data_IF_956951497442
#
_entry.id   IF_956951497442
#
_cell.length_a   1.000
_cell.length_b   1.000
_cell.length_c   1.000
_cell.angle_alpha   90.00
_cell.angle_beta   90.00
_cell.angle_gamma   90.00
#
_symmetry.space_group_name_H-M   'P 1'
#
loop_
_entity.id
_entity.type
_entity.pdbx_description
1 polymer ?
#
# COMPACT_ATOMS: atom_id res chain seq x y z
N UNK A 1 31.78 5.43 2.32
CA UNK A 1 31.77 5.47 1.14
C UNK A 1 31.65 4.29 0.59
N UNK A 2 30.30 4.20 -0.10
CA UNK A 2 30.12 2.91 -1.00
C UNK A 2 31.50 3.26 -2.56
N UNK A 3 31.99 1.87 -2.63
CA UNK A 3 32.92 1.99 -4.15
C UNK A 3 32.07 2.15 -5.03
N UNK A 4 32.05 2.82 -5.97
CA UNK A 4 31.53 2.84 -7.64
C UNK A 4 31.57 1.39 -8.26
N UNK A 5 31.96 0.20 -7.74
CA UNK A 5 32.43 -0.32 -7.88
C UNK A 5 31.19 -1.97 -7.05
N UNK A 6 30.65 -1.12 -6.43
CA UNK A 6 29.69 -2.26 -6.26
C UNK A 6 28.45 -1.80 -6.76
N UNK A 7 28.21 -3.25 -7.31
CA UNK A 7 27.28 -3.96 -8.58
C UNK A 7 26.20 -4.74 -7.47
N UNK A 8 25.77 -4.12 -6.40
CA UNK A 8 25.08 -4.74 -5.46
C UNK A 8 23.51 -4.24 -5.51
N UNK A 9 22.41 -5.34 -5.99
CA UNK A 9 20.99 -4.98 -6.16
C UNK A 9 20.45 -3.27 -5.67
N UNK A 10 21.13 -3.41 -4.18
CA UNK A 10 20.67 -2.64 -3.39
C UNK A 10 20.94 -1.25 -3.68
N UNK A 11 22.82 -1.35 -3.67
CA UNK A 11 23.01 -0.07 -3.87
C UNK A 11 23.01 0.43 -5.47
N UNK A 12 22.63 -0.05 -6.56
CA UNK A 12 22.00 0.29 -8.14
C UNK A 12 21.01 0.73 -7.89
N UNK A 13 19.90 0.08 -7.18
CA UNK A 13 18.85 1.01 -6.51
C UNK A 13 18.62 2.04 -5.52
N UNK A 14 19.50 2.10 -4.99
CA UNK A 14 19.72 3.55 -4.25
C UNK A 14 20.05 4.91 -4.59
N UNK A 15 21.02 4.43 -6.10
CA UNK A 15 21.53 5.36 -6.98
C UNK A 15 20.34 5.44 -8.05
N UNK A 16 19.45 4.75 -8.58
CA UNK A 16 18.75 4.79 -9.76
C UNK A 16 17.55 5.68 -9.05
N UNK A 17 16.56 5.81 -7.94
CA UNK A 17 15.55 5.85 -7.45
C UNK A 17 15.65 7.37 -7.44
N UNK A 18 14.64 7.94 -7.69
CA UNK A 18 13.86 9.41 -7.28
C UNK A 18 13.83 9.37 -5.89
N UNK A 19 14.81 10.08 -5.02
CA UNK A 19 14.61 10.31 -3.24
C UNK A 19 13.51 11.42 -2.96
N UNK A 20 13.44 12.70 -4.21
CA UNK A 20 12.13 13.34 -4.01
C UNK A 20 10.75 12.19 -4.35
N UNK A 21 10.35 11.79 -4.96
CA UNK A 21 9.60 10.86 -5.18
C UNK A 21 9.04 9.75 -3.96
N UNK A 22 10.23 9.23 -3.36
CA UNK A 22 10.38 8.77 -2.35
C UNK A 22 9.71 9.42 -0.98
N UNK A 23 11.14 10.38 -0.99
CA UNK A 23 10.84 11.33 0.57
C UNK A 23 8.99 12.00 0.31
N UNK A 24 8.28 12.05 -0.64
CA UNK A 24 7.12 12.63 -1.10
C UNK A 24 6.11 11.38 -0.64
N UNK A 25 6.31 10.26 -0.89
CA UNK A 25 5.34 9.37 -0.81
C UNK A 25 5.97 8.37 0.75
N UNK A 26 6.93 8.79 1.59
CA UNK A 26 7.03 8.46 2.94
C UNK A 26 6.43 9.23 3.42
N UNK A 27 6.48 10.77 3.40
CA UNK A 27 6.12 11.84 4.06
C UNK A 27 4.17 11.35 4.01
N UNK A 28 3.67 11.63 3.06
CA UNK A 28 2.42 10.74 2.27
C UNK A 28 1.85 10.20 3.12
N UNK A 29 2.43 8.87 3.72
CA UNK A 29 2.11 8.03 4.22
C UNK A 29 2.24 8.49 6.07
N UNK A 30 3.11 8.75 6.67
CA UNK A 30 3.19 9.49 7.53
C UNK A 30 2.14 10.58 8.04
N UNK A 31 2.03 11.48 7.05
CA UNK A 31 1.22 12.24 7.91
C UNK A 31 -0.36 11.76 7.65
N UNK A 32 -0.40 10.73 6.53
CA UNK A 32 -1.69 9.97 6.83
C UNK A 32 -1.85 9.21 8.10
N UNK A 33 -0.99 8.65 8.81
CA UNK A 33 -0.81 8.21 10.11
C UNK A 33 -1.42 9.23 11.28
N UNK A 34 -0.75 10.60 10.84
CA UNK A 34 -0.34 11.79 12.15
C UNK A 34 -2.35 12.34 11.64
N UNK A 35 -2.48 12.40 10.78
CA UNK A 35 -4.27 12.54 10.50
C UNK A 35 -5.14 11.73 11.09
N UNK A 36 -4.44 10.37 10.85
CA UNK A 36 -5.72 9.06 11.44
C UNK A 36 -5.54 9.35 12.70
N UNK A 37 -4.43 9.43 13.64
CA UNK A 37 -4.63 10.21 15.18
C UNK A 37 -5.38 11.31 15.14
N UNK A 38 -5.63 12.53 14.65
CA UNK A 38 -6.30 13.41 15.16
C UNK A 38 -7.69 13.36 14.91
N UNK A 39 -7.93 12.66 13.45
CA UNK A 39 -9.53 12.81 13.40
C UNK A 39 -10.33 11.84 13.98
N UNK A 40 -9.67 10.23 13.84
CA UNK A 40 -10.21 8.98 14.39
C UNK A 40 -11.30 9.19 16.21
N UNK A 41 -10.42 9.84 17.14
CA UNK A 41 -11.49 9.19 18.13
C UNK A 41 -12.51 10.53 18.16
N UNK A 42 -12.88 11.33 17.31
CA UNK A 42 -14.70 11.68 17.25
C UNK A 42 -15.48 11.14 16.65
N UNK A 43 -14.89 9.95 15.85
CA UNK A 43 -16.11 9.19 14.97
C UNK A 43 -15.94 7.70 16.03
N UNK A 44 -14.53 7.31 16.28
CA UNK A 44 -14.47 5.77 17.13
C UNK A 44 -15.63 6.37 18.10
N UNK A 45 -15.71 6.64 19.06
CA UNK A 45 -16.28 7.02 20.17
C UNK A 45 -18.10 6.99 20.09
N UNK A 46 -18.20 7.87 18.61
CA UNK A 46 -19.57 7.75 18.04
C UNK A 46 -20.39 6.34 17.90
N UNK A 47 -19.20 5.07 17.38
CA UNK A 47 -19.80 3.83 16.99
C UNK A 47 -19.06 3.17 18.18
N UNK A 48 -18.60 3.33 18.96
CA UNK A 48 -18.71 2.55 20.55
C UNK A 48 -17.11 1.66 20.26
N UNK A 49 -16.18 2.18 19.30
CA UNK A 49 -14.94 1.72 19.15
C UNK A 49 -13.37 2.58 19.87
N UNK A 50 -12.99 1.70 19.97
CA UNK A 50 -11.64 2.74 20.87
C UNK A 50 -11.11 4.12 20.06
N UNK A 51 -10.60 4.73 20.90
CA UNK A 51 -10.64 6.12 20.14
C UNK A 51 -9.54 5.88 19.09
N UNK A 52 -8.50 4.96 19.19
CA UNK A 52 -7.38 4.66 18.04
C UNK A 52 -7.29 3.67 17.09
N UNK A 53 -8.69 3.04 17.41
CA UNK A 53 -9.19 1.79 15.74
C UNK A 53 -8.93 1.72 14.93
N UNK A 54 -8.82 3.13 14.27
CA UNK A 54 -8.90 3.37 12.97
C UNK A 54 -7.14 4.26 13.00
N UNK A 55 -6.39 4.51 13.68
CA UNK A 55 -5.00 4.81 13.51
C UNK A 55 -3.87 3.66 13.53
N UNK A 56 -4.61 2.82 14.60
CA UNK A 56 -3.90 1.52 14.87
C UNK A 56 -3.95 0.39 13.24
N UNK A 57 -5.65 0.51 12.77
CA UNK A 57 -5.20 -0.14 11.27
C UNK A 57 -4.56 0.45 10.25
N UNK A 58 -4.92 2.05 10.31
CA UNK A 58 -3.67 3.03 9.49
C UNK A 58 -2.18 2.40 9.31
N UNK A 59 -1.40 2.34 10.45
CA UNK A 59 -0.21 2.22 10.79
C UNK A 59 -0.12 0.03 10.42
N UNK A 60 -1.40 -0.66 10.75
CA UNK A 60 -1.11 -2.20 10.41
C UNK A 60 -0.93 -2.14 8.83
N UNK A 61 -1.78 -1.33 8.26
CA UNK A 61 -1.88 -1.93 6.49
C UNK A 61 -0.44 -0.81 5.75
N UNK A 62 -0.21 0.32 6.63
CA UNK A 62 1.11 1.13 5.80
C UNK A 62 2.19 0.08 5.62
N UNK A 63 2.57 -1.11 6.89
CA UNK A 63 4.01 -1.36 6.78
C UNK A 63 3.84 -3.08 5.80
N UNK A 64 2.47 -3.53 4.90
CA UNK A 64 2.59 -4.33 3.83
C UNK A 64 2.59 -3.53 2.90
N UNK A 65 2.02 -2.45 2.92
CA UNK A 65 2.12 -1.29 1.82
C UNK A 65 3.48 -1.02 1.60
N UNK A 66 4.58 -0.75 2.25
CA UNK A 66 6.01 -0.16 2.54
C UNK A 66 6.69 -1.41 1.81
N UNK A 67 6.12 -2.79 2.42
CA UNK A 67 6.75 -3.82 2.05
C UNK A 67 6.36 -4.33 0.29
N UNK A 68 5.22 -3.60 -0.01
CA UNK A 68 5.06 -3.83 -1.62
C UNK A 68 5.35 -2.72 -2.68
N UNK A 69 5.23 -2.00 -2.05
CA UNK A 69 6.52 -0.59 -2.83
C UNK A 69 7.52 -0.75 -2.72
N UNK A 70 8.46 -0.89 -1.59
CA UNK A 70 9.65 -1.38 -2.14
C UNK A 70 10.20 -2.59 -3.43
N UNK A 71 9.46 -3.97 -3.02
CA UNK A 71 8.94 -5.02 -3.48
C UNK A 71 9.46 -4.68 -4.83
N UNK A 72 8.24 -3.77 -5.03
CA UNK A 72 7.77 -3.80 -6.57
C UNK A 72 8.66 -2.93 -7.66
N UNK A 73 9.50 -2.01 -6.96
CA UNK A 73 10.24 -0.76 -7.31
C UNK A 73 11.84 -1.48 -7.83
N UNK A 74 11.96 -2.82 -6.93
CA UNK A 74 13.21 -3.90 -7.43
C UNK A 74 13.01 -4.34 -8.66
N UNK A 75 11.57 -4.72 -9.31
CA UNK A 75 11.16 -5.58 -9.97
C UNK A 75 11.61 -4.24 -11.73
N UNK A 76 12.51 -5.27 -12.67
CA UNK A 76 12.49 -5.08 -14.12
C UNK A 76 11.12 -4.82 -14.78
N UNK A 77 11.13 -4.30 -15.74
CA UNK A 77 10.20 -3.97 -16.66
C UNK A 77 9.65 -4.96 -17.74
N UNK A 78 10.70 -6.40 -17.73
CA UNK A 78 10.27 -7.92 -18.04
C UNK A 78 9.09 -8.15 -17.16
N UNK A 79 9.24 -8.32 -15.98
CA UNK A 79 8.64 -8.81 -14.71
C UNK A 79 7.50 -8.19 -14.11
N UNK A 80 7.34 -7.27 -14.61
CA UNK A 80 6.57 -5.81 -14.37
C UNK A 80 5.53 -6.44 -15.34
N UNK A 81 5.44 -6.49 -16.33
CA UNK A 81 4.40 -6.71 -17.97
C UNK A 81 4.00 -8.03 -17.65
N UNK A 82 4.51 -9.35 -17.07
CA UNK A 82 4.23 -10.34 -16.73
C UNK A 82 3.42 -10.21 -15.15
N UNK A 83 4.13 -9.37 -14.25
CA UNK A 83 2.89 -9.55 -13.10
C UNK A 83 1.52 -8.64 -13.52
N UNK A 84 1.66 -7.94 -14.25
CA UNK A 84 0.62 -6.81 -14.90
C UNK A 84 -0.36 -7.86 -15.67
N UNK A 85 0.15 -8.62 -16.09
CA UNK A 85 -0.97 -9.51 -16.71
C UNK A 85 -1.65 -10.45 -15.92
N UNK A 86 -0.34 -10.86 -15.28
CA UNK A 86 -1.35 -12.25 -14.01
C UNK A 86 -2.43 -11.08 -12.98
N UNK A 87 -2.33 -10.14 -12.71
CA UNK A 87 -3.16 -8.79 -12.02
C UNK A 87 -4.04 -9.09 -12.59
N UNK A 88 -4.00 -8.42 -13.43
CA UNK A 88 -5.29 -7.88 -14.61
C UNK A 88 -6.09 -9.20 -14.69
N UNK A 89 -5.72 -10.50 -14.79
CA UNK A 89 -6.64 -11.76 -14.98
C UNK A 89 -7.36 -12.05 -13.80
N UNK A 90 -6.25 -12.14 -12.52
CA UNK A 90 -6.74 -12.21 -10.71
C UNK A 90 -7.69 -11.22 -10.35
N UNK A 91 -7.40 -9.75 -11.02
CA UNK A 91 -8.94 -8.91 -10.92
C UNK A 91 -9.82 -9.01 -11.43
N UNK A 92 -10.11 -9.36 -12.95
CA UNK A 92 -11.39 -9.59 -13.75
C UNK A 92 -11.92 -10.85 -12.78
N UNK A 93 -11.28 -11.44 -12.33
CA UNK A 93 -11.42 -12.75 -11.37
C UNK A 93 -12.57 -12.41 -10.23
N UNK A 94 -11.97 -11.66 -9.70
CA UNK A 94 -12.12 -11.05 -8.63
C UNK A 94 -13.54 -10.39 -8.15
N UNK A 95 -13.55 -9.91 -9.59
CA UNK A 95 -14.54 -8.74 -10.23
C UNK A 95 -16.08 -9.44 -10.38
N UNK A 96 -15.66 -10.76 -10.71
CA UNK A 96 -16.37 -11.68 -11.34
C UNK A 96 -17.16 -12.34 -9.67
N UNK A 97 -16.22 -12.44 -8.87
CA UNK A 97 -16.37 -13.53 -7.91
C UNK A 97 -17.17 -12.57 -7.13
N UNK A 98 -16.83 -11.04 -6.57
CA UNK A 98 -17.99 -10.13 -5.79
C UNK A 98 -19.47 -10.42 -5.78
N UNK A 99 -19.97 -10.87 -7.25
CA UNK A 99 -21.22 -10.86 -7.32
C UNK A 99 -21.94 -11.91 -6.05
N UNK A 100 -21.45 -12.68 -6.41
CA UNK A 100 -21.31 -14.11 -5.28
C UNK A 100 -20.57 -14.40 -4.17
N UNK A 101 -19.68 -13.70 -3.44
CA UNK A 101 -19.58 -13.99 -2.34
C UNK A 101 -19.10 -12.43 -1.78
N UNK A 102 -19.07 -11.35 -2.24
CA UNK A 102 -18.99 -10.29 -1.80
C UNK A 102 -19.94 -9.81 -0.37
N UNK A 103 -19.21 -9.18 0.03
CA UNK A 103 -19.99 -8.54 1.73
C UNK A 103 -20.85 -7.04 0.78
N UNK A 104 -22.25 -7.21 1.00
CA UNK A 104 -22.95 -5.90 0.61
C UNK A 104 -23.26 -5.12 1.86
N UNK A 105 -22.47 -3.69 1.69
CA UNK A 105 -22.35 -2.37 2.16
C UNK A 105 -23.04 -1.35 1.58
N UNK A 106 -24.10 -0.36 2.07
CA UNK A 106 -24.64 0.53 1.49
C UNK A 106 -25.48 0.08 0.28
N UNK A 107 -25.87 -0.91 0.10
CA UNK A 107 -26.84 -1.21 -0.74
C UNK A 107 -25.94 -1.74 -2.53
N UNK A 108 -24.45 -2.15 -2.04
CA UNK A 108 -23.90 -2.46 -3.24
C UNK A 108 -22.65 -3.37 -3.15
N UNK A 109 -22.50 -4.42 -3.35
CA UNK A 109 -21.41 -5.82 -3.44
C UNK A 109 -19.97 -4.90 -4.10
N UNK A 110 -19.08 -4.54 -3.38
CA UNK A 110 -18.06 -4.19 -4.06
C UNK A 110 -16.69 -4.77 -3.07
N UNK A 111 -16.78 -5.50 -1.79
CA UNK A 111 -16.14 -6.17 -0.77
C UNK A 111 -15.74 -7.37 -0.85
N UNK A 112 -14.71 -7.75 -1.53
CA UNK A 112 -14.56 -9.11 -1.89
C UNK A 112 -13.84 -9.60 -0.12
#
# INVERSE_FOLDING_TARGET
MQSRLDKSPVATWWWTIDRWFLAAFLSLMGLGIVLSFAASPAVAERIGLDSFHFATRQIIFTVPALGVMLAVSFLDSRQIRRMALVILCLMLVLMVAVLYIGVEVKGARRWV
#
